data_IF_196933260648
#
_entry.id   IF_196933260648
#
_cell.length_a   1.000
_cell.length_b   1.000
_cell.length_c   1.000
_cell.angle_alpha   90.00
_cell.angle_beta   90.00
_cell.angle_gamma   90.00
#
_symmetry.space_group_name_H-M   'P 1'
#
loop_
_entity.id
_entity.type
_entity.pdbx_description
1 polymer ?
#
# COMPACT_ATOMS: atom_id res chain seq x y z
N UNK A 1 26.48 1.84 -4.49
CA UNK A 1 25.03 2.56 -3.12
C UNK A 1 25.11 1.76 -2.25
N UNK A 2 24.86 1.69 -0.69
CA UNK A 2 24.95 0.35 0.16
C UNK A 2 23.63 0.55 0.31
N UNK A 3 22.94 -0.38 0.94
CA UNK A 3 21.59 -1.01 1.16
C UNK A 3 21.31 -0.11 2.03
N UNK A 4 19.82 0.63 1.47
CA UNK A 4 19.01 1.43 1.87
C UNK A 4 18.72 0.96 3.06
N UNK A 5 18.03 1.82 4.68
CA UNK A 5 18.09 1.39 6.08
C UNK A 5 16.82 1.21 5.95
N UNK A 6 15.98 0.60 5.39
CA UNK A 6 14.44 0.26 5.09
C UNK A 6 14.21 -1.60 6.00
N UNK A 7 15.72 -2.06 6.80
CA UNK A 7 15.50 -2.71 7.39
C UNK A 7 16.40 -3.03 9.39
N UNK A 8 17.45 -1.96 8.74
CA UNK A 8 18.30 -2.17 9.67
C UNK A 8 17.91 -1.38 11.07
N UNK A 9 16.94 -0.63 11.16
CA UNK A 9 16.70 -0.17 12.66
C UNK A 9 15.42 -1.44 13.42
N UNK A 10 14.73 -2.50 12.99
CA UNK A 10 14.07 -3.20 13.36
C UNK A 10 12.30 -3.17 11.94
N UNK A 11 11.41 -3.71 12.51
CA UNK A 11 10.23 -3.74 11.93
C UNK A 11 10.10 -2.41 10.87
N UNK A 12 10.09 -2.52 9.49
CA UNK A 12 9.63 -1.02 8.88
C UNK A 12 7.99 -1.13 8.60
N UNK A 13 7.20 -0.23 8.23
CA UNK A 13 6.27 -0.23 7.35
C UNK A 13 6.48 0.79 6.07
N UNK A 14 6.02 0.21 5.11
CA UNK A 14 6.04 0.84 4.00
C UNK A 14 4.46 1.27 3.22
N UNK A 15 3.93 2.10 2.75
CA UNK A 15 3.17 2.86 2.13
C UNK A 15 3.83 2.92 1.02
N UNK A 16 2.89 2.85 -0.63
CA UNK A 16 2.90 2.31 -1.64
C UNK A 16 1.49 2.83 -2.46
N UNK A 17 1.67 4.21 -3.20
CA UNK A 17 0.98 4.68 -3.82
C UNK A 17 1.08 5.16 -5.27
N UNK A 18 1.83 4.40 -6.04
CA UNK A 18 2.28 4.21 -7.24
C UNK A 18 1.09 4.90 -8.20
N UNK A 19 1.66 5.88 -9.42
CA UNK A 19 0.60 6.58 -10.32
C UNK A 19 -0.17 4.99 -10.91
N UNK A 20 -1.56 4.95 -11.05
CA UNK A 20 -1.92 3.96 -11.83
C UNK A 20 -2.31 3.96 -13.43
N UNK A 21 -2.12 2.97 -13.44
CA UNK A 21 -1.94 3.02 -15.26
C UNK A 21 -3.55 3.01 -15.75
N UNK A 22 -4.21 3.27 -14.54
CA UNK A 22 -5.91 3.76 -16.03
C UNK A 22 -6.38 4.71 -15.04
N UNK A 23 -6.01 5.97 -15.71
CA UNK A 23 -5.99 7.58 -15.32
C UNK A 23 -5.50 8.44 -16.37
N UNK A 24 -6.34 9.22 -16.66
CA UNK A 24 -5.85 10.92 -17.49
C UNK A 24 -4.92 11.52 -16.47
N UNK A 25 -3.57 11.02 -16.28
CA UNK A 25 -2.53 11.53 -15.55
C UNK A 25 -1.30 11.72 -16.33
N UNK A 26 -1.47 12.74 -17.35
CA UNK A 26 0.07 13.01 -18.02
C UNK A 26 1.11 13.53 -17.27
N UNK A 27 1.92 12.23 -16.83
CA UNK A 27 3.31 12.75 -16.90
C UNK A 27 3.99 12.95 -17.62
N UNK A 28 4.27 14.33 -18.65
CA UNK A 28 5.01 14.35 -19.72
C UNK A 28 6.60 13.85 -18.91
N UNK A 29 7.29 13.43 -18.17
CA UNK A 29 8.58 13.14 -18.04
C UNK A 29 8.71 11.75 -17.22
N UNK A 30 8.04 10.99 -18.27
CA UNK A 30 8.57 9.39 -17.98
C UNK A 30 8.00 8.62 -16.48
N UNK A 31 6.87 7.45 -16.71
CA UNK A 31 6.92 6.38 -17.60
C UNK A 31 5.65 5.09 -17.49
N UNK A 32 5.07 4.80 -18.31
CA UNK A 32 4.33 3.93 -17.97
C UNK A 32 4.75 2.25 -17.22
N UNK A 33 4.00 1.73 -16.57
CA UNK A 33 4.54 0.80 -15.72
C UNK A 33 5.21 0.79 -14.54
N UNK A 34 5.56 1.97 -13.69
CA UNK A 34 6.11 2.32 -12.50
C UNK A 34 5.25 1.59 -11.41
N UNK A 35 3.57 1.52 -11.57
CA UNK A 35 2.93 0.63 -10.65
C UNK A 35 3.47 -0.75 -11.32
N UNK A 36 3.56 -1.78 -12.24
CA UNK A 36 4.26 -3.23 -12.43
C UNK A 36 5.52 -2.75 -11.37
N UNK A 37 6.53 -2.12 -11.85
CA UNK A 37 7.60 -2.32 -10.92
C UNK A 37 7.50 -2.41 -9.83
N UNK A 38 6.73 -1.40 -9.14
CA UNK A 38 6.35 -1.60 -7.73
C UNK A 38 5.77 -2.58 -6.95
N UNK A 39 4.54 -3.23 -8.00
CA UNK A 39 4.22 -4.60 -7.90
C UNK A 39 5.23 -5.13 -7.77
N UNK A 40 6.32 -5.92 -8.72
CA UNK A 40 7.31 -6.95 -8.61
C UNK A 40 8.17 -6.69 -7.73
N UNK A 41 8.77 -5.44 -6.87
CA UNK A 41 9.32 -5.09 -5.76
C UNK A 41 8.42 -5.76 -4.80
N UNK A 42 7.22 -5.71 -4.54
CA UNK A 42 6.81 -6.20 -3.53
C UNK A 42 6.23 -8.01 -3.40
N UNK A 43 6.40 -8.37 -4.94
CA UNK A 43 6.32 -9.54 -4.83
C UNK A 43 7.79 -9.74 -4.51
N UNK A 44 8.39 -9.50 -5.01
CA UNK A 44 10.38 -9.96 -3.93
C UNK A 44 10.22 -9.57 -2.15
N UNK A 45 9.97 -8.78 -1.66
CA UNK A 45 10.27 -8.20 -0.78
C UNK A 45 9.10 -8.91 0.44
N UNK A 46 7.42 -9.13 0.09
CA UNK A 46 6.74 -8.82 0.59
C UNK A 46 6.92 -10.32 1.67
N UNK A 47 7.55 -11.57 2.01
CA UNK A 47 7.78 -12.02 2.21
C UNK A 47 8.53 -12.34 3.63
N UNK A 48 9.30 -10.87 3.26
CA UNK A 48 10.32 -10.57 4.60
C UNK A 48 9.40 -10.03 5.68
N UNK A 49 9.84 -11.14 6.65
CA UNK A 49 9.09 -10.44 8.23
C UNK A 49 9.50 -9.00 9.17
N UNK A 50 10.25 -8.60 8.52
CA UNK A 50 10.78 -7.32 9.19
C UNK A 50 10.11 -5.98 8.01
N UNK A 51 9.36 -6.11 7.35
CA UNK A 51 8.33 -5.41 5.96
C UNK A 51 7.02 -5.56 6.46
N UNK A 52 6.84 -4.75 6.67
CA UNK A 52 4.78 -4.75 6.63
C UNK A 52 4.52 -3.50 5.78
N UNK A 53 4.20 -4.40 4.33
CA UNK A 53 3.93 -3.08 3.12
C UNK A 53 2.21 -3.20 3.08
N UNK A 54 1.71 -1.78 2.54
CA UNK A 54 0.95 -1.10 2.06
C UNK A 54 0.34 -1.01 0.52
N UNK A 55 0.00 -1.34 -0.38
CA UNK A 55 0.42 -1.35 -1.97
C UNK A 55 -1.40 -0.94 -1.82
N UNK A 56 -1.19 0.26 -2.78
CA UNK A 56 -2.71 0.23 -3.67
C UNK A 56 -3.00 0.04 -5.19
N UNK A 57 -3.65 0.15 -5.29
CA UNK A 57 -4.30 -0.23 -6.56
C UNK A 57 -6.14 -0.18 -6.86
N UNK A 58 -6.39 -0.64 -8.42
CA UNK A 58 -7.41 -0.89 -8.52
C UNK A 58 -8.13 -2.27 -8.67
N UNK A 59 -9.16 -3.17 -8.46
CA UNK A 59 -9.10 -4.44 -8.42
C UNK A 59 -8.34 -4.95 -9.68
N UNK A 60 -7.53 -6.20 -9.56
CA UNK A 60 -7.09 -7.07 -10.76
C UNK A 60 -5.64 -6.43 -10.83
N UNK A 61 -5.07 -5.17 -10.22
CA UNK A 61 -3.82 -4.60 -10.76
C UNK A 61 -2.56 -5.30 -10.08
N UNK A 62 -2.84 -6.29 -9.07
CA UNK A 62 -1.62 -6.64 -8.43
C UNK A 62 -2.21 -8.22 -8.13
N UNK A 63 -1.39 -9.26 -8.64
CA UNK A 63 -1.17 -10.50 -8.44
C UNK A 63 -0.23 -11.33 -7.64
N UNK A 64 -0.68 -11.05 -5.84
CA UNK A 64 -0.02 -10.66 -4.84
C UNK A 64 -0.39 -11.77 -3.62
N UNK A 65 0.02 -12.93 -4.30
CA UNK A 65 -0.74 -14.60 -3.70
C UNK A 65 -0.26 -14.48 -1.85
N UNK A 66 -1.13 -14.71 -1.31
CA UNK A 66 -0.87 -14.64 0.66
C UNK A 66 -0.85 -13.20 1.29
N UNK A 67 -0.94 -12.25 0.35
CA UNK A 67 -1.08 -10.97 0.74
C UNK A 67 -2.88 -10.67 1.01
N UNK A 68 -3.16 -9.88 1.87
CA UNK A 68 -4.85 -9.92 2.59
C UNK A 68 -5.19 -8.24 1.61
N UNK A 69 -6.08 -8.06 0.84
CA UNK A 69 -6.68 -7.60 -0.05
C UNK A 69 -8.20 -6.70 0.86
N UNK A 70 -8.15 -5.49 0.74
CA UNK A 70 -9.12 -4.81 1.49
C UNK A 70 -9.58 -4.09 0.25
N UNK A 71 -10.73 -3.86 0.02
CA UNK A 71 -11.43 -2.93 -0.33
C UNK A 71 -11.76 -1.73 0.29
N UNK A 72 -11.22 -0.77 -0.11
CA UNK A 72 -11.53 0.80 0.24
C UNK A 72 -12.28 1.38 -0.04
N UNK A 73 -13.22 2.41 0.05
CA UNK A 73 -14.08 3.33 -0.62
C UNK A 73 -13.91 4.97 0.43
N UNK A 74 -12.79 5.28 -0.25
CA UNK A 74 -13.30 6.83 0.23
C UNK A 74 -14.62 7.16 0.40
N UNK A 75 -15.07 7.84 1.28
CA UNK A 75 -16.52 8.78 1.58
C UNK A 75 -16.09 10.11 1.22
N UNK A 76 -15.43 10.33 -0.21
CA UNK A 76 -15.34 11.58 -0.77
C UNK A 76 -13.70 11.45 -0.81
N UNK A 77 -12.77 12.12 -1.70
CA UNK A 77 -11.60 11.94 -2.12
C UNK A 77 -11.28 13.33 -3.01
N UNK A 78 -10.56 14.10 -3.38
CA UNK A 78 -9.49 15.15 -3.61
C UNK A 78 -10.56 14.76 -5.29
N UNK A 79 -10.79 13.99 -5.80
CA UNK A 79 -11.42 12.91 -6.98
C UNK A 79 -13.05 13.98 -7.26
N UNK A 80 -13.79 14.49 -5.99
CA UNK A 80 -15.42 14.84 -5.83
C UNK A 80 -15.27 16.24 -6.66
N UNK A 81 -14.34 16.58 -6.96
CA UNK A 81 -14.67 18.05 -8.02
C UNK A 81 -14.90 18.02 -9.29
N UNK A 82 -14.62 17.06 -10.03
CA UNK A 82 -14.81 16.88 -11.43
C UNK A 82 -16.66 16.71 -11.67
N UNK A 83 -16.95 17.89 -11.52
CA UNK A 83 -18.31 17.85 -12.58
C UNK A 83 -18.27 17.57 -13.93
N UNK A 84 -18.81 16.37 -14.00
CA UNK A 84 -19.19 15.11 -15.23
C UNK A 84 -18.45 14.04 -14.92
N UNK A 85 -19.71 12.96 -14.66
CA UNK A 85 -19.91 11.75 -15.38
C UNK A 85 -19.83 10.59 -13.70
N UNK A 86 -20.50 10.10 -13.15
CA UNK A 86 -20.58 9.22 -12.25
C UNK A 86 -20.17 7.96 -12.59
N UNK A 87 -18.93 7.64 -13.61
CA UNK A 87 -18.58 6.51 -14.15
C UNK A 87 -17.82 5.56 -13.39
N UNK A 88 -18.86 4.45 -12.77
CA UNK A 88 -18.77 3.24 -12.57
C UNK A 88 -17.51 2.55 -11.70
N UNK A 89 -16.88 3.75 -11.18
CA UNK A 89 -15.31 3.32 -10.54
C UNK A 89 -14.82 3.45 -9.30
N UNK A 90 -15.56 4.24 -8.37
CA UNK A 90 -15.71 4.45 -7.22
C UNK A 90 -15.48 3.03 -6.06
N UNK A 91 -15.72 1.63 -6.57
CA UNK A 91 -15.72 0.78 -6.10
C UNK A 91 -14.43 0.14 -5.96
N UNK A 92 -13.69 0.00 -7.44
CA UNK A 92 -12.38 -1.03 -7.36
C UNK A 92 -11.11 -0.23 -6.83
N UNK A 93 -11.12 0.64 -5.65
CA UNK A 93 -9.85 1.02 -4.96
C UNK A 93 -9.62 -0.23 -3.83
N UNK A 94 -8.50 -0.75 -3.64
CA UNK A 94 -7.72 -2.29 -2.96
C UNK A 94 -6.71 -1.50 -2.57
N UNK A 95 -6.87 -2.38 -1.15
CA UNK A 95 -5.10 -2.19 -0.95
C UNK A 95 -4.80 -4.02 -0.30
N UNK A 96 -3.31 -3.97 -0.75
CA UNK A 96 -2.56 -5.12 -0.47
C UNK A 96 -2.01 -5.07 0.60
N UNK A 97 -2.09 -5.64 1.97
CA UNK A 97 -1.27 -6.51 2.95
C UNK A 97 -0.37 -7.17 2.84
N UNK A 98 0.64 -7.29 3.12
CA UNK A 98 1.86 -8.16 3.35
C UNK A 98 1.54 -9.26 4.24
N UNK A 99 2.30 -10.55 4.31
CA UNK A 99 1.65 -11.54 5.24
C UNK A 99 2.24 -11.17 6.66
N UNK A 100 3.30 -10.02 7.16
CA UNK A 100 3.45 -9.04 7.94
C UNK A 100 2.87 -8.44 8.69
N UNK A 101 1.89 -7.69 8.05
CA UNK A 101 1.05 -7.06 8.18
C UNK A 101 0.30 -7.53 9.56
N UNK A 102 0.26 -7.06 10.36
CA UNK A 102 -1.05 -7.54 11.62
C UNK A 102 -2.52 -7.16 11.43
N UNK A 103 -3.37 -8.08 11.16
CA UNK A 103 -4.59 -8.01 11.47
C UNK A 103 -5.19 -6.96 12.05
N UNK A 104 -6.78 -6.55 11.77
CA UNK A 104 -7.06 -5.42 12.18
C UNK A 104 -7.04 -5.83 14.30
N UNK A 105 -6.60 -6.72 14.66
CA UNK A 105 -6.62 -6.95 16.05
C UNK A 105 -5.45 -6.08 16.54
N UNK A 106 -5.56 -5.23 16.60
CA UNK A 106 -4.59 -4.38 17.18
C UNK A 106 -5.07 -5.03 19.09
N UNK A 107 -4.61 -5.98 19.57
CA UNK A 107 -5.00 -6.51 21.07
C UNK A 107 -4.53 -5.13 21.59
N UNK A 108 -3.32 -4.42 21.60
CA UNK A 108 -2.81 -3.99 22.19
C UNK A 108 -2.51 -2.35 22.04
N UNK A 109 -3.23 -1.43 22.40
CA UNK A 109 -3.46 0.01 22.53
C UNK A 109 -2.14 0.51 21.54
N UNK A 110 -2.32 1.66 20.72
CA UNK A 110 -0.63 2.53 20.44
C UNK A 110 0.35 2.85 21.40
N UNK A 111 0.09 2.80 22.81
CA UNK A 111 0.94 3.15 23.48
C UNK A 111 1.10 2.00 24.54
N UNK A 112 0.91 0.73 24.38
CA UNK A 112 1.01 -0.27 25.64
C UNK A 112 2.36 -1.08 26.12
N UNK A 113 3.23 -0.85 24.95
CA UNK A 113 4.05 -1.24 25.19
C UNK A 113 5.29 -0.55 25.67
N UNK A 114 5.05 1.01 25.68
CA UNK A 114 6.22 2.32 26.26
C UNK A 114 5.59 2.37 27.99
N UNK A 115 4.73 1.54 28.69
CA UNK A 115 4.47 1.37 30.16
C UNK A 115 5.00 0.25 30.95
N UNK A 116 5.64 -0.59 30.29
CA UNK A 116 6.48 -1.88 30.86
C UNK A 116 7.86 -1.27 31.16
N UNK A 117 8.07 -1.04 31.90
CA UNK A 117 8.77 -0.34 32.96
C UNK A 117 10.13 -0.70 32.29
N UNK A 118 11.52 0.14 32.39
CA UNK A 118 12.78 -0.44 32.21
C UNK A 118 13.07 -1.32 34.02
N UNK A 119 14.00 -2.15 34.16
CA UNK A 119 14.11 -2.93 35.30
C UNK A 119 15.11 -1.91 36.09
#
# INVERSE_FOLDING_TARGET
MGDSVTWRHGTTGIFLDPPYDEGEIDYAAGGRGIASEVSAWCRENGADPRLRIALCGFEGDHDLPGWRVHAWKAHGGYSSQRSGDPNGNPHRERIWFSPACLGGELSDPLFARANRGAP
#
